data_IF_747286714214
#
_entry.id   IF_747286714214
#
_cell.length_a   1.000
_cell.length_b   1.000
_cell.length_c   1.000
_cell.angle_alpha   90.00
_cell.angle_beta   90.00
_cell.angle_gamma   90.00
#
_symmetry.space_group_name_H-M   'P 1'
#
loop_
_entity.id
_entity.type
_entity.pdbx_description
1 polymer ?
#
# COMPACT_ATOMS: atom_id res chain seq x y z
N UNK A 1 3.81 23.71 26.93
CA UNK A 1 4.52 23.20 25.42
C UNK A 1 4.59 21.63 25.68
N UNK A 2 4.59 21.36 26.45
CA UNK A 2 4.63 19.66 26.81
C UNK A 2 3.70 18.89 27.08
N UNK A 3 2.50 19.27 27.60
CA UNK A 3 1.40 18.50 27.36
C UNK A 3 0.61 18.37 25.51
N UNK A 4 1.07 19.18 24.98
CA UNK A 4 0.83 19.29 23.34
C UNK A 4 1.37 17.82 22.81
N UNK A 5 2.86 18.04 23.34
CA UNK A 5 3.75 16.49 22.70
C UNK A 5 2.90 15.34 23.20
N UNK A 6 2.63 15.33 24.40
CA UNK A 6 2.79 14.14 25.45
C UNK A 6 1.00 13.61 24.60
N UNK A 7 -0.13 14.48 24.21
CA UNK A 7 -1.71 14.37 23.66
C UNK A 7 -1.10 13.52 22.07
N UNK A 8 0.27 14.10 21.81
CA UNK A 8 0.82 13.69 20.06
C UNK A 8 0.80 12.05 20.23
N UNK A 9 1.99 12.07 21.34
CA UNK A 9 2.69 10.75 21.06
C UNK A 9 1.23 9.55 21.94
N UNK A 10 0.44 9.85 22.65
CA UNK A 10 -0.39 9.04 23.28
C UNK A 10 -1.67 8.78 21.85
N UNK A 11 -1.48 9.91 21.10
CA UNK A 11 -2.78 9.62 19.96
C UNK A 11 -1.95 8.60 18.83
N UNK A 12 -0.75 8.62 18.65
CA UNK A 12 0.23 7.90 17.75
C UNK A 12 0.04 6.12 18.56
N UNK A 13 0.96 6.02 19.90
CA UNK A 13 -0.30 4.88 20.27
C UNK A 13 -0.97 4.05 20.53
N UNK A 14 -2.29 5.09 20.34
CA UNK A 14 -3.63 4.06 19.88
C UNK A 14 -3.60 3.83 18.67
N UNK A 15 -3.25 4.86 17.83
CA UNK A 15 -3.57 4.36 16.14
C UNK A 15 -2.25 3.21 15.84
N UNK A 16 -1.06 2.87 16.59
CA UNK A 16 -0.31 1.74 16.46
C UNK A 16 -0.78 0.67 17.31
N UNK A 17 -1.48 0.61 18.26
CA UNK A 17 -1.91 -0.50 18.97
C UNK A 17 -3.13 -0.90 18.54
N UNK A 18 -4.23 -0.28 17.50
CA UNK A 18 -5.20 -0.58 17.15
C UNK A 18 -4.69 -1.47 15.90
N UNK A 19 -3.66 -0.88 15.14
CA UNK A 19 -3.58 -1.69 14.11
C UNK A 19 -2.53 -2.97 14.40
N UNK A 20 -1.80 -2.99 15.16
CA UNK A 20 -1.46 -3.78 15.86
C UNK A 20 -2.45 -5.16 16.14
N UNK A 21 -3.33 -4.56 17.14
CA UNK A 21 -4.11 -6.13 17.25
C UNK A 21 -5.19 -6.13 16.28
N UNK A 22 -5.66 -5.27 15.17
CA UNK A 22 -5.98 -5.60 13.96
C UNK A 22 -5.50 -6.45 13.47
N UNK A 23 -3.92 -6.31 13.16
CA UNK A 23 -3.34 -7.20 12.28
C UNK A 23 -3.01 -8.72 13.32
N UNK A 24 -2.89 -8.65 14.29
CA UNK A 24 -2.94 -10.36 14.90
C UNK A 24 -4.18 -10.69 14.99
N UNK A 25 -5.28 -10.13 14.70
CA UNK A 25 -6.86 -10.93 15.21
C UNK A 25 -6.83 -11.58 13.55
N UNK A 26 -6.57 -10.58 12.60
CA UNK A 26 -6.61 -10.91 11.35
C UNK A 26 -5.86 -12.20 11.39
N UNK A 27 -4.49 -12.41 11.68
CA UNK A 27 -3.60 -13.46 11.47
C UNK A 27 -4.29 -14.57 12.26
N UNK A 28 -4.73 -14.32 13.48
CA UNK A 28 -4.97 -15.77 13.93
C UNK A 28 -6.05 -16.25 13.70
N UNK A 29 -6.90 -15.35 12.87
CA UNK A 29 -8.02 -15.70 11.88
C UNK A 29 -7.73 -16.82 10.90
N UNK A 30 -6.95 -16.03 9.92
CA UNK A 30 -6.25 -16.88 9.09
C UNK A 30 -5.49 -18.38 9.19
N UNK A 31 -4.96 -18.57 10.98
CA UNK A 31 -3.94 -19.83 11.10
C UNK A 31 -5.85 -20.76 11.42
N UNK A 32 -6.98 -20.28 11.95
CA UNK A 32 -7.77 -20.74 12.44
C UNK A 32 -8.57 -21.47 11.49
N UNK A 33 -8.66 -21.05 10.55
CA UNK A 33 -9.27 -21.32 8.92
C UNK A 33 -8.46 -22.48 8.41
N UNK A 34 -6.65 -22.10 8.66
CA UNK A 34 -6.12 -23.43 7.84
C UNK A 34 -6.19 -24.12 8.45
N UNK A 35 -6.31 -24.18 9.58
CA UNK A 35 -6.22 -25.36 10.78
C UNK A 35 -7.73 -26.48 9.95
N UNK A 36 -9.01 -25.56 9.87
CA UNK A 36 -10.20 -25.86 9.33
C UNK A 36 -10.01 -26.87 8.28
N UNK A 37 -8.61 -25.98 7.26
CA UNK A 37 -8.27 -26.74 6.02
C UNK A 37 -9.51 -25.73 5.07
N UNK A 38 -9.72 -24.71 5.26
CA UNK A 38 -10.09 -23.67 4.32
C UNK A 38 -8.75 -22.65 4.18
N UNK A 39 -8.68 -23.26 2.97
CA UNK A 39 -7.52 -22.48 2.52
C UNK A 39 -7.44 -20.86 1.97
N UNK A 40 -8.88 -20.93 1.10
CA UNK A 40 -9.28 -19.74 0.67
C UNK A 40 -9.43 -18.43 1.79
N UNK A 41 -10.16 -18.62 2.45
CA UNK A 41 -10.14 -17.90 3.93
C UNK A 41 -8.74 -17.61 4.71
N UNK A 42 -8.18 -18.32 5.15
CA UNK A 42 -6.60 -18.44 5.16
C UNK A 42 -6.04 -18.03 4.86
N UNK A 43 -6.42 -17.77 2.81
CA UNK A 43 -5.40 -16.51 2.15
C UNK A 43 -5.94 -15.29 2.63
N UNK A 44 -7.19 -15.25 2.60
CA UNK A 44 -7.56 -14.04 2.30
C UNK A 44 -7.43 -13.10 3.75
N UNK A 45 -7.56 -13.99 4.61
CA UNK A 45 -7.15 -13.18 6.07
C UNK A 45 -5.59 -12.92 6.67
N UNK A 46 -4.67 -14.06 6.08
CA UNK A 46 -3.22 -13.71 5.93
C UNK A 46 -2.78 -11.91 5.11
N UNK A 47 -3.95 -12.00 3.66
CA UNK A 47 -3.58 -10.82 3.49
C UNK A 47 -3.89 -9.70 3.73
N UNK A 48 -5.72 -9.24 4.70
CA UNK A 48 -6.08 -8.91 5.48
C UNK A 48 -4.98 -8.46 6.68
N UNK A 49 -4.28 -9.43 7.37
CA UNK A 49 -3.15 -9.07 8.05
C UNK A 49 -2.13 -8.14 7.54
N UNK A 50 -1.49 -8.87 6.24
CA UNK A 50 -0.43 -7.43 5.99
C UNK A 50 -0.93 -6.09 5.32
N UNK A 51 -2.17 -5.61 5.17
CA UNK A 51 -2.86 -4.60 4.79
C UNK A 51 -2.69 -3.29 6.27
N UNK A 52 -2.93 -4.24 7.38
CA UNK A 52 -2.47 -3.70 8.74
C UNK A 52 -1.03 -3.01 8.96
N UNK A 53 -0.32 -2.86 7.90
CA UNK A 53 0.85 -2.71 7.70
C UNK A 53 1.62 -2.29 9.20
N UNK A 54 2.67 -2.51 10.19
CA UNK A 54 3.54 -1.69 10.80
C UNK A 54 4.46 -1.81 10.95
N UNK A 55 5.63 -0.61 10.83
CA UNK A 55 7.23 -1.20 9.81
C UNK A 55 7.73 -1.91 10.88
N UNK A 56 7.71 -1.64 12.17
CA UNK A 56 8.22 -2.74 13.08
C UNK A 56 7.32 -3.56 14.02
N UNK A 57 7.30 -4.73 14.14
CA UNK A 57 6.40 -5.68 15.19
C UNK A 57 5.16 -5.80 15.15
N UNK A 58 4.86 -5.78 13.66
CA UNK A 58 3.79 -6.36 13.00
C UNK A 58 3.07 -7.84 12.46
N UNK A 59 2.22 -8.01 12.06
CA UNK A 59 2.13 -9.83 11.65
C UNK A 59 2.55 -9.75 9.89
N UNK A 60 2.82 -8.80 9.01
CA UNK A 60 3.06 -9.14 7.69
C UNK A 60 4.21 -9.54 7.32
N UNK A 61 5.49 -9.70 8.21
CA UNK A 61 5.79 -10.99 7.54
C UNK A 61 5.85 -12.27 8.32
N UNK A 62 5.20 -12.78 9.38
CA UNK A 62 4.41 -13.93 9.67
C UNK A 62 3.17 -14.63 8.59
N UNK A 63 2.50 -12.92 8.10
CA UNK A 63 2.08 -13.17 7.38
C UNK A 63 2.21 -13.67 5.72
N UNK A 64 3.30 -12.82 5.69
CA UNK A 64 4.01 -13.18 4.20
C UNK A 64 4.68 -14.64 3.87
N UNK A 65 4.94 -15.07 5.14
CA UNK A 65 6.25 -16.30 5.20
C UNK A 65 4.46 -17.21 4.98
N UNK A 66 3.42 -17.49 5.69
CA UNK A 66 2.21 -17.79 5.85
C UNK A 66 1.85 -18.47 4.41
N UNK A 67 1.45 -16.91 3.77
CA UNK A 67 1.00 -17.06 2.25
C UNK A 67 2.35 -17.96 1.14
N UNK A 68 3.74 -17.54 1.47
CA UNK A 68 4.28 -18.25 0.52
C UNK A 68 4.18 -19.77 0.83
N UNK A 69 3.95 -20.11 2.08
CA UNK A 69 4.35 -21.77 2.33
C UNK A 69 2.97 -22.01 2.13
N UNK A 70 1.85 -21.53 2.00
CA UNK A 70 0.30 -22.01 1.83
C UNK A 70 0.49 -21.95 0.31
N UNK A 71 0.75 -21.07 -0.67
CA UNK A 71 1.04 -20.93 -2.01
C UNK A 71 2.00 -22.12 -2.33
N UNK A 72 2.95 -22.57 -2.08
CA UNK A 72 3.67 -24.34 -2.47
C UNK A 72 3.06 -25.20 -2.00
N UNK A 73 2.56 -24.87 -1.03
CA UNK A 73 2.19 -26.30 -0.55
C UNK A 73 0.79 -26.79 -1.71
N UNK A 74 0.42 -25.51 -2.02
CA UNK A 74 -1.10 -25.44 -3.13
C UNK A 74 -0.41 -25.61 -4.63
N UNK A 75 0.82 -25.75 -4.66
CA UNK A 75 0.65 -25.69 -6.31
C UNK A 75 0.57 -27.01 -6.74
N UNK A 76 0.49 -28.19 -6.50
CA UNK A 76 0.11 -29.67 -7.06
C UNK A 76 -1.58 -29.54 -7.00
N UNK A 77 -1.79 -29.48 -5.58
CA UNK A 77 -3.41 -29.61 -5.26
C UNK A 77 -4.02 -28.56 -5.75
N UNK A 78 -4.09 -27.53 -5.69
CA UNK A 78 -5.06 -26.42 -6.19
C UNK A 78 -4.21 -25.50 -6.59
N UNK A 79 -3.64 -25.05 -8.18
CA UNK A 79 -2.76 -24.46 -8.87
C UNK A 79 -3.43 -22.85 -8.45
N UNK A 80 -4.96 -22.72 -9.01
CA UNK A 80 -6.26 -21.41 -8.67
C UNK A 80 -5.68 -20.85 -7.27
N UNK A 81 -5.69 -22.00 -6.54
CA UNK A 81 -5.65 -20.95 -4.87
C UNK A 81 -3.64 -20.81 -4.96
N UNK A 82 -2.80 -21.68 -5.12
CA UNK A 82 -1.71 -20.93 -5.49
C UNK A 82 -1.49 -20.11 -5.94
N UNK A 83 -1.79 -19.83 -7.19
CA UNK A 83 -1.45 -18.74 -7.40
C UNK A 83 -2.41 -17.02 -6.96
N UNK A 84 -3.59 -17.64 -6.62
CA UNK A 84 -4.05 -16.53 -5.56
C UNK A 84 -3.39 -16.62 -4.08
N UNK A 85 -2.38 -17.33 -3.43
CA UNK A 85 -1.85 -16.63 -2.45
C UNK A 85 -0.39 -16.06 -2.54
N UNK A 86 0.05 -15.97 -3.71
CA UNK A 86 1.26 -15.50 -4.25
C UNK A 86 0.48 -14.04 -4.37
N UNK A 87 -0.58 -13.78 -5.35
CA UNK A 87 -0.91 -12.57 -5.72
C UNK A 87 -1.04 -11.71 -4.52
N UNK A 88 -2.08 -12.62 -3.69
CA UNK A 88 -2.03 -11.83 -2.07
C UNK A 88 -1.02 -11.57 -1.55
N UNK A 89 0.18 -12.23 -1.38
CA UNK A 89 1.36 -11.75 -1.18
C UNK A 89 1.68 -10.68 -1.48
N UNK A 90 2.13 -10.47 -2.98
CA UNK A 90 2.22 -9.52 -3.58
C UNK A 90 1.72 -8.20 -3.51
N UNK A 91 0.31 -8.43 -3.29
CA UNK A 91 -0.45 -7.46 -3.40
C UNK A 91 -0.47 -6.64 -2.09
N UNK A 92 -0.40 -7.25 -0.66
CA UNK A 92 -0.27 -6.86 0.86
C UNK A 92 1.17 -6.37 0.66
N UNK A 93 2.47 -6.19 -0.09
CA UNK A 93 3.30 -5.56 0.15
C UNK A 93 3.29 -4.00 -0.65
N UNK A 94 2.62 -4.40 -2.12
CA UNK A 94 2.36 -3.09 -2.50
C UNK A 94 1.04 -2.15 -1.70
N UNK A 95 0.21 -2.65 -1.54
CA UNK A 95 -0.82 -1.81 -0.59
C UNK A 95 0.00 -1.14 0.46
N UNK A 96 0.52 -1.53 0.71
CA UNK A 96 1.60 -0.62 1.89
C UNK A 96 2.47 0.17 1.75
N UNK A 97 3.20 0.46 0.03
CA UNK A 97 3.60 0.97 -0.10
C UNK A 97 3.40 2.72 0.05
N UNK A 98 4.73 3.57 0.39
CA UNK A 98 4.77 5.28 0.25
C UNK A 98 5.41 5.37 -0.78
N UNK A 99 6.90 6.69 0.03
CA UNK A 99 7.98 6.70 -0.71
C UNK A 99 8.55 5.37 -1.35
N UNK A 100 8.59 4.66 -0.85
CA UNK A 100 9.38 3.52 -0.64
C UNK A 100 8.17 1.68 -0.51
N UNK A 101 8.80 1.04 -1.63
CA UNK A 101 7.78 -0.41 -1.47
C UNK A 101 8.38 -1.44 -0.21
N UNK A 102 7.70 -1.87 0.82
CA UNK A 102 8.51 -2.81 1.47
C UNK A 102 8.63 -4.39 0.94
N UNK A 103 9.39 -4.81 1.72
CA UNK A 103 9.30 -6.34 1.40
C UNK A 103 10.01 -6.68 -0.24
N UNK A 104 10.80 -5.87 -0.70
CA UNK A 104 11.10 -5.65 -2.13
C UNK A 104 11.91 -7.35 -2.24
N UNK A 105 12.60 -7.89 -1.34
CA UNK A 105 13.07 -9.42 -1.47
C UNK A 105 11.82 -10.20 -1.66
N UNK A 106 10.47 -10.23 -0.83
CA UNK A 106 9.39 -10.50 -0.90
C UNK A 106 8.64 -10.76 -2.42
N UNK A 107 8.49 -9.48 -2.88
CA UNK A 107 7.84 -9.34 -4.06
C UNK A 107 8.99 -9.99 -5.39
N UNK A 108 10.26 -9.46 -5.62
CA UNK A 108 10.91 -10.26 -6.33
C UNK A 108 10.96 -11.66 -5.96
N UNK A 109 10.83 -12.19 -5.14
CA UNK A 109 10.76 -13.58 -5.48
C UNK A 109 9.28 -14.20 -5.50
N UNK A 110 8.30 -13.67 -5.39
CA UNK A 110 6.80 -13.73 -5.35
C UNK A 110 6.64 -13.74 -7.47
N UNK A 111 7.19 -12.62 -7.56
CA UNK A 111 7.30 -12.39 -9.02
C UNK A 111 7.71 -13.22 -9.79
N UNK A 112 9.01 -13.93 -9.46
CA UNK A 112 9.90 -15.34 -10.34
C UNK A 112 8.96 -16.58 -9.99
N UNK A 113 7.92 -16.53 -8.65
CA UNK A 113 6.89 -18.27 -8.99
C UNK A 113 5.85 -17.51 -9.50
N UNK A 114 5.38 -16.58 -9.63
CA UNK A 114 4.50 -16.04 -10.48
C UNK A 114 4.41 -15.98 -12.01
N UNK A 115 5.67 -15.66 -12.75
CA UNK A 115 5.82 -15.57 -13.49
C UNK A 115 5.86 -17.36 -14.19
N UNK A 116 6.57 -18.20 -13.65
CA UNK A 116 6.61 -19.57 -13.86
C UNK A 116 5.00 -20.42 -13.97
N UNK A 117 4.84 -19.73 -12.70
CA UNK A 117 3.21 -20.44 -12.72
C UNK A 117 2.26 -20.15 -13.72
N UNK A 118 2.37 -19.00 -13.53
CA UNK A 118 1.34 -18.71 -15.20
C UNK A 118 2.09 -18.63 -16.30
N UNK A 119 2.98 -19.28 -16.83
CA UNK A 119 3.93 -19.85 -17.68
C UNK A 119 3.10 -20.94 -18.13
N UNK A 120 3.12 -21.82 -17.15
CA UNK A 120 2.56 -23.58 -17.20
C UNK A 120 0.89 -23.02 -17.51
N UNK A 121 0.26 -22.50 -17.39
CA UNK A 121 -1.47 -21.99 -17.29
C UNK A 121 -1.79 -22.47 -19.25
N UNK A 122 -2.55 -22.95 -19.41
CA UNK A 122 -3.42 -23.30 -21.16
C UNK A 122 -3.01 -21.62 -21.42
N UNK A 123 -2.78 -22.13 -22.90
CA UNK A 123 -1.93 -20.90 -23.50
C UNK A 123 -3.74 -20.02 -24.40
N UNK A 124 -3.99 -18.80 -23.64
CA UNK A 124 -5.25 -18.12 -24.12
C UNK A 124 -5.46 -17.77 -25.10
N UNK A 125 -4.18 -17.64 -26.22
CA UNK A 125 -4.32 -17.35 -27.63
C UNK A 125 -3.26 -18.28 -28.69
N UNK A 126 -3.62 -18.19 -29.62
CA UNK A 126 -2.82 -18.59 -30.75
C UNK A 126 -1.27 -18.27 -31.10
N UNK A 127 -0.96 -17.02 -30.57
CA UNK A 127 0.20 -16.40 -30.57
C UNK A 127 0.92 -16.97 -29.36
N UNK A 128 0.42 -17.17 -28.29
CA UNK A 128 0.90 -17.84 -26.72
C UNK A 128 1.23 -19.54 -27.20
N UNK A 129 0.74 -20.07 -28.18
CA UNK A 129 1.01 -21.10 -28.35
C UNK A 129 2.08 -21.47 -29.19
N UNK A 130 2.52 -20.65 -29.88
CA UNK A 130 3.76 -20.50 -30.65
C UNK A 130 5.29 -20.62 -29.84
N UNK A 131 4.78 -20.04 -28.48
CA UNK A 131 6.37 -19.31 -27.28
C UNK A 131 6.33 -20.46 -26.34
N UNK A 132 7.57 -20.93 -26.34
CA UNK A 132 8.24 -21.90 -25.20
C UNK A 132 7.93 -21.96 -24.08
N UNK A 133 7.74 -22.57 -23.31
CA UNK A 133 7.62 -22.57 -21.78
C UNK A 133 8.53 -21.20 -21.11
N UNK A 134 9.98 -21.07 -22.15
CA UNK A 134 10.18 -19.76 -21.24
C UNK A 134 10.61 -18.67 -21.50
N UNK A 135 10.16 -18.23 -22.92
CA UNK A 135 9.32 -16.75 -24.06
C UNK A 135 8.27 -16.82 -22.92
N UNK A 136 7.30 -17.22 -22.36
CA UNK A 136 6.03 -17.37 -21.38
C UNK A 136 6.72 -17.03 -20.38
N UNK A 137 7.49 -17.39 -19.39
CA UNK A 137 8.26 -17.25 -18.26
C UNK A 137 8.64 -15.81 -18.39
N UNK A 138 9.12 -15.68 -19.18
CA UNK A 138 10.61 -14.27 -19.21
C UNK A 138 9.49 -12.86 -19.47
N UNK A 139 8.86 -12.97 -20.56
CA UNK A 139 7.65 -12.06 -20.48
C UNK A 139 6.41 -11.85 -19.89
N UNK A 140 6.07 -12.51 -18.74
CA UNK A 140 5.22 -12.94 -17.64
C UNK A 140 6.39 -11.76 -16.54
N UNK A 141 7.63 -12.47 -16.37
CA UNK A 141 7.91 -11.66 -15.45
C UNK A 141 8.52 -10.21 -15.65
N UNK A 142 8.78 -10.11 -16.92
CA UNK A 142 8.63 -8.66 -17.42
C UNK A 142 7.61 -7.52 -16.91
N UNK A 143 6.09 -8.18 -17.41
CA UNK A 143 4.84 -7.46 -17.11
C UNK A 143 5.06 -7.20 -15.70
N UNK A 144 5.32 -8.32 -14.75
CA UNK A 144 5.19 -8.00 -13.07
C UNK A 144 6.45 -7.76 -12.34
N UNK A 145 7.49 -7.40 -13.35
CA UNK A 145 8.58 -5.97 -13.14
C UNK A 145 8.37 -4.72 -13.55
N UNK A 146 7.61 -4.65 -14.28
CA UNK A 146 7.35 -3.05 -14.28
C UNK A 146 7.21 -1.79 -13.01
N UNK A 147 7.72 -1.51 -13.51
CA UNK A 147 7.72 -0.48 -12.37
C UNK A 147 6.13 0.24 -12.14
N UNK A 148 5.65 0.40 -11.36
CA UNK A 148 4.42 0.75 -10.59
C UNK A 148 4.39 1.56 -9.74
N UNK A 149 5.13 2.33 -9.58
CA UNK A 149 6.10 3.41 -8.72
C UNK A 149 5.44 5.07 -9.46
N UNK A 150 4.70 5.36 -8.92
CA UNK A 150 4.51 6.87 -8.77
C UNK A 150 6.07 7.42 -8.95
N UNK A 151 5.70 8.40 -9.97
CA UNK A 151 7.34 9.23 -9.60
C UNK A 151 7.58 9.95 -8.70
N UNK A 152 8.12 9.52 -8.03
CA UNK A 152 8.70 9.64 -6.50
C UNK A 152 8.72 11.59 -6.04
N UNK A 153 9.02 12.30 -7.32
CA UNK A 153 9.35 13.32 -7.22
C UNK A 153 7.40 14.69 -7.59
N UNK A 154 6.90 13.84 -8.48
CA UNK A 154 5.95 14.15 -8.19
C UNK A 154 4.74 13.56 -6.90
N UNK A 155 4.96 12.68 -6.28
CA UNK A 155 4.25 12.39 -4.77
C UNK A 155 4.66 12.68 -3.61
N UNK A 156 6.07 13.89 -3.62
CA UNK A 156 6.52 14.68 -3.26
C UNK A 156 5.97 15.93 -3.27
N UNK A 157 5.75 16.54 -4.21
CA UNK A 157 5.24 17.92 -4.75
C UNK A 157 3.41 17.49 -4.49
N UNK A 158 3.31 16.54 -4.98
CA UNK A 158 1.22 16.13 -4.10
C UNK A 158 1.37 16.50 -2.62
N UNK A 159 2.46 15.97 -1.73
CA UNK A 159 1.81 15.98 -0.65
C UNK A 159 2.63 17.61 0.24
N UNK A 160 3.51 18.16 -0.60
CA UNK A 160 3.59 19.58 -0.06
C UNK A 160 2.38 20.51 -0.56
N UNK A 161 1.79 20.22 -1.60
CA UNK A 161 0.78 20.71 -2.25
C UNK A 161 -0.53 21.17 -1.67
N UNK A 162 -0.53 19.49 -1.21
CA UNK A 162 -1.84 19.35 -0.23
C UNK A 162 -1.75 19.62 1.14
N UNK A 163 -0.40 19.82 1.99
CA UNK A 163 0.18 20.14 3.76
C UNK A 163 -0.23 21.53 3.10
N UNK A 164 0.52 22.20 2.53
CA UNK A 164 0.48 23.53 2.07
C UNK A 164 -0.76 24.13 2.06
N UNK A 165 -1.58 23.58 1.12
CA UNK A 165 -3.11 24.49 1.42
C UNK A 165 -3.84 24.59 2.18
N UNK A 166 -3.70 23.36 2.83
CA UNK A 166 -4.82 22.52 4.25
C UNK A 166 -4.09 23.76 5.45
N UNK A 167 -2.85 23.69 5.53
CA UNK A 167 -2.43 24.65 6.43
C UNK A 167 -2.69 26.25 5.85
N UNK A 168 -2.45 26.48 4.97
CA UNK A 168 -2.66 27.73 4.35
C UNK A 168 -4.47 27.91 4.66
N UNK A 169 -5.01 26.89 4.32
CA UNK A 169 -6.55 27.81 5.20
C UNK A 169 -6.80 27.55 6.68
N UNK A 170 -6.15 26.89 7.17
CA UNK A 170 -6.21 26.89 9.02
C UNK A 170 -5.30 28.51 8.84
N UNK A 171 -4.59 28.70 8.94
CA UNK A 171 -3.67 30.35 9.13
C UNK A 171 -4.80 31.18 8.63
N UNK A 172 -5.50 31.10 7.74
CA UNK A 172 -6.56 31.79 7.50
C UNK A 172 -7.60 32.00 8.00
N UNK A 173 -8.10 30.95 8.77
CA UNK A 173 -8.93 30.99 10.08
C UNK A 173 -8.72 31.45 10.97
N UNK A 174 -7.53 31.46 11.44
CA UNK A 174 -7.20 31.58 13.04
C UNK A 174 -6.12 33.74 12.68
N UNK A 175 -5.85 33.42 11.57
CA UNK A 175 -5.12 34.70 11.58
C UNK A 175 -5.71 35.77 10.53
N UNK A 176 -6.47 35.60 9.67
CA UNK A 176 -7.18 36.00 8.96
C UNK A 176 -8.05 37.30 8.67
N UNK A 177 -8.64 37.39 10.25
CA UNK A 177 -9.94 37.76 10.93
C UNK A 177 -9.35 38.73 11.97
N UNK A 178 -9.69 40.07 11.89
CA UNK A 178 -9.84 40.91 13.24
C UNK A 178 -10.54 40.16 14.43
N UNK A 179 -10.34 41.51 15.45
CA UNK A 179 -11.05 41.11 16.53
C UNK A 179 -12.78 41.18 16.65
N UNK A 180 -12.87 42.25 15.43
CA UNK A 180 -14.37 42.34 15.21
C UNK A 180 -14.90 41.76 14.01
N UNK A 181 -14.57 40.57 13.58
CA UNK A 181 -14.59 39.17 12.46
C UNK A 181 -14.41 39.86 11.26
N UNK A 182 -13.83 40.72 10.73
CA UNK A 182 -13.76 41.25 9.75
C UNK A 182 -12.02 40.63 9.15
N UNK A 183 -12.17 40.36 8.09
CA UNK A 183 -10.87 40.12 7.28
C UNK A 183 -10.13 41.21 7.18
N UNK A 184 -8.88 40.85 7.41
CA UNK A 184 -8.06 42.14 7.65
C UNK A 184 -7.07 42.15 5.95
N UNK A 185 -7.68 42.96 5.21
CA UNK A 185 -6.95 42.72 3.18
C UNK A 185 -5.99 41.91 3.31
N UNK A 186 -5.05 42.74 3.85
CA UNK A 186 -3.33 42.66 3.26
C UNK A 186 -3.20 41.03 3.93
N UNK A 187 -3.37 40.62 4.63
CA UNK A 187 -3.41 38.93 5.14
C UNK A 187 -4.23 38.51 4.85
N UNK A 188 -5.54 38.46 4.08
CA UNK A 188 -6.10 37.64 3.93
C UNK A 188 -6.00 37.80 2.40
N UNK A 189 -5.23 38.70 1.32
CA UNK A 189 -5.22 38.35 -0.07
C UNK A 189 -3.92 37.47 -0.11
N UNK A 190 -2.78 37.84 1.03
CA UNK A 190 -1.71 37.18 0.71
C UNK A 190 -1.82 35.53 1.26
N UNK A 191 -2.85 35.20 2.60
CA UNK A 191 -3.03 33.74 2.64
C UNK A 191 -3.64 32.95 1.78
N UNK A 192 -4.77 33.82 0.75
CA UNK A 192 -5.70 33.52 -0.37
C UNK A 192 -4.90 33.05 -1.42
N UNK A 193 -3.49 33.87 -1.73
CA UNK A 193 -2.84 33.39 -2.64
C UNK A 193 -1.62 32.32 -2.49
N UNK A 194 -1.71 32.20 -1.01
CA UNK A 194 -0.72 31.43 -1.06
C UNK A 194 -1.64 29.32 -0.82
N UNK A 195 -2.84 29.44 -0.75
CA UNK A 195 -3.71 28.59 -0.63
C UNK A 195 -4.10 28.37 -2.20
N UNK A 196 -4.54 29.29 -2.98
CA UNK A 196 -4.29 28.88 -4.42
C UNK A 196 -3.29 28.53 -5.25
N UNK A 197 -2.11 29.23 -4.62
CA UNK A 197 -0.56 28.52 -4.76
C UNK A 197 -0.08 26.64 -4.60
N UNK A 198 -0.28 26.69 -3.59
CA UNK A 198 -0.31 24.90 -2.65
C UNK A 198 -1.32 24.17 -3.68
N UNK A 199 -2.50 24.68 -3.53
CA UNK A 199 -3.64 23.92 -4.47
C UNK A 199 -3.34 23.28 -5.74
N UNK A 200 -2.45 24.65 -6.74
CA UNK A 200 -2.47 24.31 -7.71
C UNK A 200 -1.13 23.47 -7.83
N UNK A 201 -0.41 23.66 -7.28
CA UNK A 201 1.05 22.48 -6.81
C UNK A 201 0.37 21.05 -6.67
N UNK A 202 -1.02 20.92 -5.78
CA UNK A 202 -1.26 19.68 -5.67
C UNK A 202 -1.54 19.25 -6.49
N UNK A 203 -2.54 19.95 -7.56
CA UNK A 203 -3.67 19.69 -8.59
C UNK A 203 -2.38 18.94 -9.89
N UNK A 204 -1.21 20.03 -9.59
CA UNK A 204 -0.31 19.29 -11.32
C UNK A 204 0.36 18.22 -10.23
N UNK A 205 0.43 17.55 -9.05
CA UNK A 205 1.40 16.45 -8.48
C UNK A 205 0.12 15.32 -8.58
N UNK A 206 -1.55 15.46 -8.71
CA UNK A 206 -2.04 14.53 -8.75
C UNK A 206 -2.33 14.11 -9.91
N UNK A 207 -1.85 15.53 -11.22
CA UNK A 207 -1.88 14.87 -12.87
C UNK A 207 -0.36 13.95 -13.56
N UNK A 208 0.49 14.38 -12.66
CA UNK A 208 1.87 14.05 -13.15
C UNK A 208 2.72 12.58 -12.11
N UNK A 209 1.67 11.91 -11.24
CA UNK A 209 1.93 11.00 -9.97
C UNK A 209 1.82 9.78 -10.11
#
# INVERSE_FOLDING_TARGET
MGWIGLSILFFFSIIYLKVFISSRAEFKTAEAARVQGDDREAIAHYERAMLWYLPVGGYVEPAAEALWNLGVLLEEKDRKLSLEAFRSLRSGFYAARSFYTPGQSWIDRVNEKLARLTAQEPPYSEQEKKRTSEQRTAEALAVLKRPQRPYTGWSILLEIGFWGWVSGVLLFIVTGFSSENQVIPKRGLLLVGLILFFYALWIVGMMNA
#
